data_IF_243191270513
#
_entry.id   IF_243191270513
#
_cell.length_a   1.000
_cell.length_b   1.000
_cell.length_c   1.000
_cell.angle_alpha   90.00
_cell.angle_beta   90.00
_cell.angle_gamma   90.00
#
_symmetry.space_group_name_H-M   'P 1'
#
loop_
_entity.id
_entity.type
_entity.pdbx_description
1 polymer ?
#
# COMPACT_ATOMS: atom_id res chain seq x y z
N UNK A 1 -23.93 5.35 3.17
CA UNK A 1 -24.34 3.97 2.95
C UNK A 1 -26.23 4.04 3.33
N UNK A 2 -27.28 3.78 2.24
CA UNK A 2 -28.09 4.12 2.41
C UNK A 2 -28.60 2.57 2.38
N UNK A 3 -30.03 2.21 3.56
CA UNK A 3 -30.48 1.38 3.66
C UNK A 3 -32.28 1.68 3.56
N UNK A 4 -32.90 0.91 3.00
CA UNK A 4 -34.44 1.50 2.19
C UNK A 4 -35.11 0.28 2.38
N UNK A 5 -36.67 0.22 2.14
CA UNK A 5 -36.93 -1.11 2.44
C UNK A 5 -37.12 -1.75 0.82
N UNK A 6 -36.11 -1.07 -0.19
CA UNK A 6 -36.63 -1.63 -1.68
C UNK A 6 -35.19 -1.21 -1.80
N UNK A 7 -34.51 -1.60 -3.12
CA UNK A 7 -33.62 -0.97 -3.86
C UNK A 7 -33.43 -0.41 -4.43
N UNK A 8 -34.97 0.11 -5.09
CA UNK A 8 -34.53 1.26 -5.47
C UNK A 8 -34.60 2.46 -5.10
N UNK A 9 -35.29 2.76 -3.75
CA UNK A 9 -35.73 3.57 -2.66
C UNK A 9 -34.11 4.15 -2.63
N UNK A 10 -33.16 2.96 -2.27
CA UNK A 10 -31.75 2.85 -1.44
C UNK A 10 -30.94 3.65 -2.23
N UNK A 11 -30.92 3.21 -3.99
CA UNK A 11 -30.11 3.70 -4.77
C UNK A 11 -30.62 5.08 -4.98
N UNK A 12 -31.62 5.82 -5.37
CA UNK A 12 -32.10 7.21 -5.57
C UNK A 12 -31.64 7.79 -4.09
N UNK A 13 -31.98 7.25 -3.22
CA UNK A 13 -31.47 8.86 -1.34
C UNK A 13 -29.87 8.29 -1.50
N UNK A 14 -29.15 7.13 -1.92
CA UNK A 14 -27.67 7.06 -1.79
C UNK A 14 -27.63 8.72 -2.54
N UNK A 15 -27.72 8.49 -4.30
CA UNK A 15 -27.20 9.37 -4.83
C UNK A 15 -27.59 11.06 -4.40
N UNK A 16 -28.80 11.24 -4.51
CA UNK A 16 -29.60 12.35 -3.07
C UNK A 16 -28.48 12.60 -2.03
N UNK A 17 -28.04 11.62 -1.16
CA UNK A 17 -27.30 12.32 -0.27
C UNK A 17 -25.36 12.22 -0.45
N UNK A 18 -25.12 11.96 -1.65
CA UNK A 18 -23.91 12.39 -2.00
C UNK A 18 -23.35 13.86 -2.45
N UNK A 19 -25.31 14.55 -2.64
CA UNK A 19 -25.56 16.01 -3.27
C UNK A 19 -25.65 17.20 -2.50
N UNK A 20 -26.41 16.44 -1.20
CA UNK A 20 -26.99 17.25 0.02
C UNK A 20 -25.89 17.28 0.69
N UNK A 21 -25.89 18.26 2.28
CA UNK A 21 -25.33 18.49 3.24
C UNK A 21 -25.30 17.28 4.16
N UNK A 22 -24.42 17.13 4.96
CA UNK A 22 -24.79 15.67 5.74
C UNK A 22 -25.82 15.77 7.02
N UNK A 23 -26.13 16.80 7.47
CA UNK A 23 -27.67 17.13 8.55
C UNK A 23 -28.65 16.95 7.46
N UNK A 24 -28.61 17.77 6.15
CA UNK A 24 -29.95 17.69 5.36
C UNK A 24 -29.99 16.45 4.85
N UNK A 25 -28.97 15.43 4.44
CA UNK A 25 -29.18 13.83 4.47
C UNK A 25 -29.65 13.47 5.65
N UNK A 26 -29.27 13.91 6.35
CA UNK A 26 -30.02 12.92 7.75
C UNK A 26 -31.41 13.20 7.97
N UNK A 27 -31.47 14.66 8.30
CA UNK A 27 -32.58 14.53 8.75
C UNK A 27 -33.91 14.61 7.53
N UNK A 28 -33.54 13.77 6.05
CA UNK A 28 -34.62 13.00 5.31
C UNK A 28 -35.07 12.01 5.40
N UNK A 29 -33.37 11.43 6.28
CA UNK A 29 -33.66 9.88 6.18
C UNK A 29 -34.09 9.98 7.64
N UNK A 30 -34.47 10.25 8.43
CA UNK A 30 -34.94 10.56 9.38
C UNK A 30 -36.71 10.84 9.67
N UNK A 31 -36.91 11.19 8.46
CA UNK A 31 -38.28 11.83 8.08
C UNK A 31 -39.17 9.96 7.05
N UNK A 32 -38.07 9.37 7.12
CA UNK A 32 -38.49 8.52 5.96
C UNK A 32 -38.90 6.92 6.83
N UNK A 33 -40.04 6.34 6.67
CA UNK A 33 -40.10 4.88 7.11
C UNK A 33 -39.47 3.72 6.94
N UNK A 34 -38.63 3.40 7.75
CA UNK A 34 -37.85 2.05 7.20
C UNK A 34 -36.10 2.82 6.60
N UNK A 35 -36.04 3.84 6.39
CA UNK A 35 -34.70 4.64 5.42
C UNK A 35 -34.18 4.71 6.74
N UNK A 36 -32.70 4.15 7.03
CA UNK A 36 -31.24 4.84 7.19
C UNK A 36 -30.26 5.21 6.73
N UNK A 37 -29.46 5.63 7.08
CA UNK A 37 -27.95 6.53 6.51
C UNK A 37 -27.47 6.33 7.19
N UNK A 38 -26.16 5.94 6.93
CA UNK A 38 -24.78 6.84 6.89
C UNK A 38 -23.96 7.24 6.58
N UNK A 39 -23.75 8.54 6.83
CA UNK A 39 -22.64 9.83 5.80
C UNK A 39 -21.46 9.77 5.99
N UNK A 40 -19.98 9.49 5.66
CA UNK A 40 -18.96 9.45 5.62
C UNK A 40 -18.30 10.83 5.13
N UNK A 41 -17.95 11.84 5.80
CA UNK A 41 -17.54 13.12 5.44
C UNK A 41 -15.84 12.92 5.00
N UNK A 42 -14.91 13.67 4.38
CA UNK A 42 -13.63 13.49 3.55
C UNK A 42 -12.36 13.54 4.93
N UNK A 43 -13.17 13.81 6.03
CA UNK A 43 -12.41 13.36 7.02
C UNK A 43 -12.48 12.82 7.72
N UNK A 44 -13.39 12.07 7.48
CA UNK A 44 -13.35 10.41 8.04
C UNK A 44 -14.38 10.62 9.25
N UNK A 45 -15.43 11.57 9.63
CA UNK A 45 -16.08 11.89 10.38
C UNK A 45 -18.14 10.97 9.94
N UNK A 46 -18.36 10.16 11.35
CA UNK A 46 -19.84 9.15 10.44
C UNK A 46 -20.53 10.24 11.28
N UNK A 47 -21.39 10.42 10.18
CA UNK A 47 -23.02 10.96 10.11
C UNK A 47 -24.16 10.36 10.28
N UNK A 48 -24.54 9.64 11.02
CA UNK A 48 -25.65 8.59 10.99
C UNK A 48 -27.26 8.88 11.59
N UNK A 49 -27.99 9.02 10.58
CA UNK A 49 -29.43 9.05 10.78
C UNK A 49 -29.93 8.29 12.66
N UNK A 50 -30.45 8.74 12.97
CA UNK A 50 -31.17 8.72 14.18
C UNK A 50 -31.77 6.55 14.40
N UNK A 51 -32.23 6.31 13.18
CA UNK A 51 -32.86 5.17 13.03
C UNK A 51 -31.60 3.86 12.51
N UNK A 52 -30.24 4.62 12.57
CA UNK A 52 -29.00 3.45 11.72
C UNK A 52 -28.96 2.68 12.85
N UNK A 53 -29.31 1.46 12.48
CA UNK A 53 -29.02 0.36 13.40
C UNK A 53 -27.74 -0.30 12.48
N UNK A 54 -26.58 -0.33 12.61
CA UNK A 54 -25.84 -1.34 12.77
C UNK A 54 -26.03 -2.59 12.42
N UNK A 55 -26.09 -3.10 11.28
CA UNK A 55 -26.52 -4.53 11.25
C UNK A 55 -25.72 -5.09 12.21
N UNK A 56 -25.60 -6.06 13.19
CA UNK A 56 -25.07 -6.34 14.40
C UNK A 56 -23.45 -7.36 12.97
N UNK A 57 -22.88 -6.40 12.89
CA UNK A 57 -21.67 -6.71 12.94
C UNK A 57 -21.11 -7.74 13.65
N UNK A 58 -20.75 -9.05 13.13
CA UNK A 58 -20.35 -10.07 14.09
C UNK A 58 -18.80 -9.22 14.75
N UNK A 59 -19.28 -9.01 15.98
CA UNK A 59 -18.13 -8.17 16.46
C UNK A 59 -16.73 -8.93 16.81
N UNK A 60 -16.48 -9.08 15.59
CA UNK A 60 -14.71 -9.49 15.55
C UNK A 60 -14.51 -8.59 16.26
N UNK A 61 -14.44 -8.57 17.51
CA UNK A 61 -13.50 -7.60 18.44
C UNK A 61 -12.25 -8.12 17.55
N UNK A 62 -11.47 -7.68 16.75
CA UNK A 62 -9.92 -6.82 16.07
C UNK A 62 -10.36 -6.05 17.73
N UNK A 63 -9.75 -5.97 19.11
CA UNK A 63 -8.47 -5.42 19.20
C UNK A 63 -7.32 -4.71 18.29
N UNK A 64 -7.58 -4.02 17.78
CA UNK A 64 -6.96 -3.39 16.98
C UNK A 64 -5.79 -2.56 18.33
N UNK A 65 -5.30 -3.14 18.60
CA UNK A 65 -4.21 -2.72 19.01
C UNK A 65 -3.34 -1.59 18.10
N UNK A 66 -3.81 -0.37 17.97
CA UNK A 66 -2.97 0.65 17.20
C UNK A 66 -1.60 0.21 17.28
N UNK A 67 -0.84 -0.12 16.49
CA UNK A 67 0.43 -0.98 16.08
C UNK A 67 1.25 0.61 17.38
N UNK A 68 2.13 0.65 17.84
CA UNK A 68 2.54 1.98 18.31
C UNK A 68 3.60 2.63 17.73
N UNK A 69 3.20 3.34 17.53
CA UNK A 69 4.09 4.04 16.05
C UNK A 69 5.21 3.45 15.50
N UNK A 70 5.04 2.77 14.70
CA UNK A 70 6.23 1.70 14.48
C UNK A 70 7.03 2.63 13.15
N UNK A 71 8.37 1.83 12.84
CA UNK A 71 9.14 2.38 11.58
C UNK A 71 10.00 1.43 11.12
N UNK A 72 10.25 0.80 9.80
CA UNK A 72 11.01 0.11 9.14
C UNK A 72 12.25 1.25 8.34
N UNK A 73 13.64 0.71 9.48
CA UNK A 73 14.70 1.32 8.38
C UNK A 73 14.67 0.45 7.78
N UNK A 74 14.88 0.63 6.22
CA UNK A 74 15.29 -0.47 5.21
C UNK A 74 16.51 0.43 4.45
N UNK A 75 17.84 -0.60 4.86
CA UNK A 75 19.06 -0.23 4.12
C UNK A 75 19.78 -1.70 3.29
N UNK A 76 19.82 -0.91 1.97
CA UNK A 76 20.74 -1.87 0.97
C UNK A 76 21.73 -1.26 0.16
N UNK A 77 22.41 -2.14 -0.66
CA UNK A 77 23.44 -1.45 -1.08
C UNK A 77 23.64 -2.03 -2.58
N UNK A 78 23.66 -1.02 -3.48
CA UNK A 78 23.41 -1.49 -4.66
C UNK A 78 24.87 -2.22 -5.36
N UNK A 79 25.33 -2.73 -5.93
CA UNK A 79 25.81 -3.44 -6.44
C UNK A 79 26.94 -2.93 -7.74
N UNK A 80 27.87 -2.73 -7.74
CA UNK A 80 28.68 -2.72 -8.96
C UNK A 80 29.34 -3.88 -9.98
N UNK A 81 28.58 -5.14 -10.50
CA UNK A 81 28.70 -6.38 -11.19
C UNK A 81 29.71 -5.61 -11.97
N UNK A 82 30.21 -6.85 -12.14
CA UNK A 82 31.23 -7.02 -13.86
C UNK A 82 30.12 -7.36 -15.14
N UNK A 83 30.47 -6.11 -15.75
CA UNK A 83 29.80 -6.13 -17.06
C UNK A 83 30.56 -5.62 -18.35
N UNK A 84 30.06 -5.79 -19.54
CA UNK A 84 30.67 -5.15 -20.78
C UNK A 84 29.84 -3.85 -21.43
N UNK A 85 28.96 -3.99 -20.67
CA UNK A 85 28.10 -2.85 -20.50
C UNK A 85 27.40 -2.62 -18.94
N UNK A 86 27.50 -2.02 -18.19
CA UNK A 86 27.18 -1.88 -16.85
C UNK A 86 25.74 -0.56 -17.49
N UNK A 87 24.82 -0.82 -16.45
CA UNK A 87 23.64 -0.31 -16.84
C UNK A 87 23.10 -0.35 -15.67
N UNK A 88 22.03 0.65 -14.67
CA UNK A 88 21.58 0.94 -13.18
C UNK A 88 20.55 0.05 -13.84
N UNK A 89 20.34 -0.35 -12.47
CA UNK A 89 19.50 -1.64 -12.07
C UNK A 89 18.06 -0.85 -12.31
N UNK A 90 16.61 -1.07 -12.65
CA UNK A 90 15.40 -0.96 -11.68
C UNK A 90 15.26 -1.65 -10.14
N UNK A 91 14.76 -0.88 -9.46
CA UNK A 91 14.86 -1.20 -8.15
C UNK A 91 13.52 -0.77 -6.77
N UNK A 92 12.47 -1.65 -6.69
CA UNK A 92 11.36 -1.64 -5.98
C UNK A 92 11.43 -2.30 -5.35
N UNK A 93 10.94 -1.06 -3.80
CA UNK A 93 10.81 -1.42 -2.18
C UNK A 93 9.14 -1.12 -2.04
N UNK A 94 8.51 -2.42 -1.42
CA UNK A 94 7.47 -2.71 -1.54
C UNK A 94 6.82 -3.55 -0.30
N UNK A 95 5.38 -3.33 0.50
CA UNK A 95 5.27 -4.14 1.03
C UNK A 95 3.84 -4.75 0.76
N UNK A 96 3.58 -6.07 1.45
CA UNK A 96 2.59 -7.16 1.29
C UNK A 96 1.56 -7.34 2.19
N UNK A 97 0.37 -7.37 1.94
CA UNK A 97 -0.23 -8.09 3.10
C UNK A 97 -0.04 -9.52 3.44
N UNK A 98 -0.59 -10.03 4.19
CA UNK A 98 -0.34 -11.66 4.30
C UNK A 98 -1.27 -12.56 3.12
N UNK A 99 -1.98 -11.28 2.34
CA UNK A 99 -2.57 -12.33 1.11
C UNK A 99 -1.64 -12.28 -0.25
N UNK A 100 -0.65 -11.29 -0.03
CA UNK A 100 0.01 -10.95 -0.89
C UNK A 100 -0.13 -9.93 -1.88
N UNK A 101 -1.22 -9.07 -1.13
CA UNK A 101 -1.64 -7.55 -2.34
C UNK A 101 -0.89 -6.49 -1.96
N UNK A 102 -0.39 -5.61 -2.47
CA UNK A 102 0.60 -4.45 -2.81
C UNK A 102 -0.63 -3.55 -1.41
N UNK A 103 0.79 -3.41 -0.57
CA UNK A 103 0.10 -2.31 0.58
C UNK A 103 0.50 -0.82 0.30
N UNK A 104 1.93 -0.95 0.11
CA UNK A 104 2.87 0.12 -0.29
C UNK A 104 3.82 0.00 -1.00
N UNK A 105 4.20 0.96 -1.87
CA UNK A 105 5.64 1.14 -2.82
C UNK A 105 6.08 2.25 -1.75
N UNK A 106 7.42 1.89 -1.63
CA UNK A 106 8.49 2.99 -0.94
C UNK A 106 9.53 3.48 -2.15
N UNK A 107 9.96 3.13 -3.01
CA UNK A 107 9.85 3.44 -3.96
C UNK A 107 9.89 2.67 -5.88
N UNK A 108 10.31 3.28 -6.33
CA UNK A 108 10.39 2.73 -7.86
C UNK A 108 11.16 3.55 -9.06
N UNK A 109 12.56 2.92 -9.10
CA UNK A 109 13.56 3.59 -9.77
C UNK A 109 13.53 2.77 -11.05
N UNK A 110 13.42 3.76 -12.19
CA UNK A 110 13.40 2.99 -13.31
C UNK A 110 13.39 4.20 -14.55
N UNK A 111 14.28 3.61 -16.01
CA UNK A 111 14.72 4.10 -16.45
C UNK A 111 13.13 5.03 -17.50
N UNK A 112 12.79 5.88 -17.20
CA UNK A 112 11.23 6.57 -17.60
C UNK A 112 11.46 6.64 -19.10
N UNK A 113 10.34 6.04 -20.19
CA UNK A 113 9.62 6.51 -21.58
C UNK A 113 10.11 4.72 -21.94
N UNK A 114 9.61 4.92 -23.76
CA UNK A 114 9.87 3.45 -24.31
C UNK A 114 10.56 2.61 -24.04
N UNK A 115 11.60 2.74 -24.21
CA UNK A 115 12.97 1.99 -23.74
C UNK A 115 13.30 1.47 -22.69
N UNK A 116 12.44 1.92 -21.40
CA UNK A 116 12.58 2.03 -20.41
C UNK A 116 11.55 0.70 -19.80
N UNK A 117 10.46 1.27 -20.39
CA UNK A 117 8.94 0.79 -19.54
C UNK A 117 8.89 -0.83 -20.11
N UNK A 118 9.54 -1.39 -20.98
CA UNK A 118 10.12 -2.68 -21.88
C UNK A 118 10.34 -3.70 -20.59
N UNK A 119 11.06 -3.29 -19.38
CA UNK A 119 11.55 -3.98 -18.36
C UNK A 119 11.05 -3.79 -17.26
N UNK A 120 9.90 -3.28 -17.09
CA UNK A 120 9.15 -2.39 -16.00
C UNK A 120 8.32 -4.37 -15.60
N UNK A 121 8.13 -5.05 -16.57
CA UNK A 121 7.89 -6.34 -16.22
C UNK A 121 8.79 -7.53 -15.64
N UNK A 122 9.93 -7.01 -15.28
CA UNK A 122 10.57 -7.80 -14.71
C UNK A 122 11.18 -7.82 -13.34
N UNK A 123 10.20 -7.03 -12.66
CA UNK A 123 10.17 -6.57 -11.24
C UNK A 123 9.17 -7.91 -11.31
N UNK A 124 8.85 -9.19 -11.11
CA UNK A 124 8.00 -10.22 -11.37
C UNK A 124 7.10 -10.24 -10.26
N UNK A 125 7.60 -9.67 -8.86
CA UNK A 125 6.34 -9.91 -7.99
C UNK A 125 5.69 -8.79 -7.77
N UNK A 126 6.38 -7.37 -7.81
CA UNK A 126 5.56 -6.07 -7.78
C UNK A 126 4.79 -5.71 -9.09
N UNK A 127 5.49 -6.22 -10.34
CA UNK A 127 4.29 -6.14 -11.43
C UNK A 127 2.88 -6.99 -11.05
N UNK A 128 3.41 -8.11 -10.78
CA UNK A 128 1.76 -9.06 -10.49
C UNK A 128 0.82 -8.65 -9.40
N UNK A 129 1.59 -7.99 -8.26
CA UNK A 129 1.02 -6.89 -7.30
C UNK A 129 -0.04 -6.19 -7.68
N UNK A 130 0.71 -5.10 -8.53
CA UNK A 130 0.60 -3.74 -8.77
C UNK A 130 -0.37 -4.05 -10.32
N UNK A 131 -0.54 -5.55 -10.84
CA UNK A 131 -1.62 -5.29 -11.85
C UNK A 131 -2.70 -6.01 -11.28
N UNK A 132 -2.72 -6.37 -10.28
CA UNK A 132 -4.44 -6.54 -9.66
C UNK A 132 -4.94 -5.07 -9.12
N UNK A 133 -4.41 -4.05 -9.14
CA UNK A 133 -4.62 -2.70 -8.62
C UNK A 133 -4.92 -1.90 -9.65
N UNK A 134 -4.79 -2.65 -10.87
CA UNK A 134 -4.77 -1.57 -12.52
C UNK A 134 -6.30 -2.00 -12.96
N UNK A 135 -7.06 -1.46 -13.90
CA UNK A 135 -8.29 -1.84 -14.58
C UNK A 135 -8.15 -1.97 -15.54
N UNK A 136 -8.95 -2.89 -15.97
CA UNK A 136 -8.21 -4.10 -17.29
C UNK A 136 -8.78 -3.22 -18.59
N UNK A 137 -8.38 -2.70 -19.74
CA UNK A 137 -8.29 -2.29 -20.33
C UNK A 137 -7.29 -0.80 -20.63
N UNK A 138 -7.16 -0.26 -18.78
CA UNK A 138 -6.41 0.69 -18.93
C UNK A 138 -4.59 0.60 -19.09
N UNK A 139 -4.27 1.64 -20.11
CA UNK A 139 -2.98 1.94 -19.76
C UNK A 139 -2.26 1.77 -18.72
N UNK A 140 -1.32 0.93 -18.19
CA UNK A 140 -0.50 0.98 -17.41
C UNK A 140 0.27 2.38 -17.06
N UNK A 141 -0.30 3.83 -16.56
CA UNK A 141 0.48 4.67 -16.31
C UNK A 141 1.46 4.31 -15.77
N UNK A 142 2.79 5.00 -15.17
CA UNK A 142 3.98 4.95 -14.24
C UNK A 142 3.23 5.09 -12.99
N UNK A 143 3.78 4.56 -11.81
CA UNK A 143 3.22 5.57 -10.77
C UNK A 143 3.77 6.58 -10.34
N UNK A 144 3.10 7.39 -10.12
CA UNK A 144 3.77 9.00 -9.51
C UNK A 144 5.06 8.64 -8.62
N UNK A 145 5.24 7.52 -7.84
CA UNK A 145 6.61 7.40 -7.08
C UNK A 145 7.65 7.23 -7.93
N UNK A 146 7.16 6.71 -9.05
CA UNK A 146 8.50 6.77 -10.10
C UNK A 146 9.66 7.61 -9.92
N UNK A 147 10.89 7.15 -9.84
CA UNK A 147 11.68 7.94 -10.30
C UNK A 147 13.18 7.16 -10.75
N UNK A 148 13.99 8.14 -11.54
CA UNK A 148 15.47 7.95 -11.87
C UNK A 148 15.82 6.77 -11.74
N UNK A 149 16.34 5.60 -12.18
CA UNK A 149 17.11 4.91 -11.76
C UNK A 149 18.75 5.07 -11.05
N UNK A 150 19.43 4.78 -9.83
CA UNK A 150 20.52 5.40 -8.94
C UNK A 150 21.38 4.32 -9.27
N UNK A 151 23.10 4.99 -8.92
CA UNK A 151 23.76 4.14 -9.03
C UNK A 151 24.54 3.38 -7.93
N UNK A 152 25.65 2.37 -8.14
CA UNK A 152 25.80 1.49 -7.15
C UNK A 152 26.07 2.40 -6.22
N UNK A 153 25.77 1.89 -4.86
CA UNK A 153 26.17 2.54 -3.14
C UNK A 153 24.82 2.18 -2.72
N UNK A 154 24.99 2.81 -1.54
CA UNK A 154 24.03 2.63 -0.36
C UNK A 154 23.10 3.50 -0.07
N UNK A 155 21.85 2.78 -0.05
CA UNK A 155 20.62 3.39 0.45
C UNK A 155 19.61 3.34 1.28
N UNK A 156 19.38 4.08 1.93
CA UNK A 156 18.33 4.00 2.81
C UNK A 156 16.61 4.80 2.92
N UNK A 157 15.59 3.85 3.07
CA UNK A 157 14.32 4.24 2.98
C UNK A 157 13.67 3.79 4.25
N UNK A 158 12.58 4.49 4.45
CA UNK A 158 11.88 4.55 5.78
C UNK A 158 9.95 4.10 5.58
N UNK A 159 10.25 3.19 6.05
CA UNK A 159 8.26 2.78 6.44
C UNK A 159 7.84 2.76 7.47
N UNK A 160 6.82 4.19 7.31
CA UNK A 160 6.23 5.12 8.67
C UNK A 160 4.75 3.99 9.15
N UNK A 161 4.83 2.95 8.53
CA UNK A 161 3.81 2.11 9.02
C UNK A 161 2.17 1.98 8.01
N UNK A 162 2.38 3.34 7.38
CA UNK A 162 1.00 3.83 6.69
C UNK A 162 1.14 3.23 5.24
N UNK A 163 -0.36 2.66 4.29
CA UNK A 163 -0.28 2.42 3.30
C UNK A 163 -0.22 3.63 2.06
N UNK A 164 -0.35 3.53 0.87
CA UNK A 164 -0.15 4.33 -0.26
C UNK A 164 -1.44 5.08 -0.03
N UNK A 165 -2.56 5.45 0.88
CA UNK A 165 -3.19 6.35 0.73
C UNK A 165 -3.08 7.23 2.10
N UNK A 166 -2.07 6.97 2.91
CA UNK A 166 -0.86 7.71 3.98
C UNK A 166 -1.88 7.39 5.45
N UNK A 167 -2.69 6.41 5.10
CA UNK A 167 -3.78 5.56 6.33
C UNK A 167 -2.79 4.18 6.84
N UNK A 168 -3.11 4.14 8.56
CA UNK A 168 -2.42 3.18 8.89
C UNK A 168 -2.84 1.81 8.79
N UNK A 169 -1.63 1.03 8.94
CA UNK A 169 -1.98 -0.55 8.16
C UNK A 169 -2.46 -1.26 9.46
N UNK A 170 -3.25 -1.47 9.45
CA UNK A 170 -3.62 -2.64 10.47
C UNK A 170 -2.88 -3.87 11.02
N UNK A 171 -3.34 -4.20 12.00
CA UNK A 171 -2.45 -4.88 12.77
C UNK A 171 -2.32 -6.29 12.29
N UNK A 172 -1.53 -6.83 12.28
CA UNK A 172 -1.34 -7.96 11.29
C UNK A 172 0.24 -8.52 10.43
N UNK A 173 -0.19 -9.80 10.08
CA UNK A 173 0.98 -10.47 8.91
C UNK A 173 1.40 -9.44 7.79
N UNK A 174 2.76 -9.15 7.43
CA UNK A 174 2.73 -8.31 5.98
C UNK A 174 4.23 -9.06 5.47
N UNK A 175 4.42 -8.91 4.22
CA UNK A 175 5.92 -9.16 3.70
C UNK A 175 6.86 -7.93 2.96
N UNK A 176 7.89 -7.61 3.58
CA UNK A 176 8.67 -6.68 2.91
C UNK A 176 9.29 -7.89 1.58
N UNK A 177 9.38 -6.79 0.82
CA UNK A 177 9.94 -7.00 -0.59
C UNK A 177 10.72 -5.75 -0.74
N UNK A 178 11.92 -6.20 -1.55
CA UNK A 178 12.81 -5.87 -2.04
C UNK A 178 13.43 -6.52 -3.51
N UNK A 179 13.04 -5.56 -4.84
CA UNK A 179 13.63 -6.14 -6.31
C UNK A 179 14.10 -5.35 -7.10
N UNK A 180 15.13 -6.13 -7.79
CA UNK A 180 15.61 -5.80 -8.25
C UNK A 180 16.16 -6.35 -9.64
N UNK A 181 16.39 -5.07 -10.81
CA UNK A 181 16.21 -5.95 -12.08
C UNK A 181 17.24 -5.37 -13.37
N UNK A 182 18.19 -5.78 -13.62
CA UNK A 182 18.69 -4.99 -15.36
C UNK A 182 18.68 -5.39 -16.52
N UNK A 183 18.92 -4.56 -17.42
CA UNK A 183 18.69 -5.14 -19.01
C UNK A 183 20.03 -6.04 -19.04
N UNK A 184 19.78 -6.98 -19.59
CA UNK A 184 20.83 -8.23 -19.58
C UNK A 184 21.94 -8.18 -18.10
N UNK A 185 21.10 -8.26 -17.20
CA UNK A 185 21.23 -8.82 -16.04
C UNK A 185 20.50 -9.58 -14.98
N UNK A 186 20.70 -9.47 -13.65
CA UNK A 186 19.85 -11.23 -13.32
C UNK A 186 18.62 -9.77 -12.54
N UNK A 187 17.97 -10.92 -12.24
CA UNK A 187 16.50 -10.54 -11.64
C UNK A 187 16.83 -11.11 -10.01
N UNK A 188 16.45 -10.66 -8.86
CA UNK A 188 16.93 -11.07 -7.74
C UNK A 188 15.72 -10.51 -6.62
N UNK A 189 14.95 -10.87 -6.05
CA UNK A 189 14.35 -10.70 -4.64
C UNK A 189 14.41 -11.31 -3.24
N UNK A 190 14.54 -10.24 -2.71
CA UNK A 190 14.74 -10.24 -1.24
C UNK A 190 13.13 -9.83 -0.41
N UNK A 191 12.79 -10.79 0.37
CA UNK A 191 11.45 -10.89 1.04
C UNK A 191 11.55 -11.33 2.31
N UNK A 192 10.89 -10.70 3.40
CA UNK A 192 11.13 -10.73 4.58
C UNK A 192 9.72 -10.33 5.22
N UNK A 193 8.94 -12.14 5.54
CA UNK A 193 8.04 -11.88 6.50
C UNK A 193 7.92 -11.13 7.99
N UNK A 194 6.68 -10.33 8.31
CA UNK A 194 6.71 -9.75 9.31
C UNK A 194 5.61 -9.39 10.08
N UNK A 195 5.24 -9.19 11.23
CA UNK A 195 4.14 -8.80 12.23
C UNK A 195 4.43 -7.52 12.49
N UNK A 196 3.43 -6.88 12.20
CA UNK A 196 3.38 -5.37 12.84
C UNK A 196 3.44 -5.23 14.37
N UNK A 197 4.11 -4.16 15.16
CA UNK A 197 3.90 -4.26 16.34
C UNK A 197 4.83 -4.79 17.00
N UNK A 198 5.63 -5.48 16.70
CA UNK A 198 7.20 -6.52 16.87
C UNK A 198 8.21 -6.13 16.21
N UNK A 199 9.01 -5.56 17.08
CA UNK A 199 10.28 -5.03 16.63
C UNK A 199 11.13 -5.90 16.16
N UNK A 200 12.23 -5.93 15.30
CA UNK A 200 13.18 -7.01 14.53
C UNK A 200 14.18 -5.91 14.14
N UNK A 201 15.07 -6.51 14.29
CA UNK A 201 16.52 -6.20 13.09
C UNK A 201 17.06 -7.15 12.27
N UNK A 202 17.36 -7.42 11.43
CA UNK A 202 18.05 -8.45 10.56
C UNK A 202 18.24 -8.26 9.68
N UNK A 203 19.56 -8.96 8.87
CA UNK A 203 20.49 -8.81 7.99
C UNK A 203 19.87 -9.95 7.53
N UNK A 204 19.00 -9.76 6.09
CA UNK A 204 18.93 -10.72 5.07
C UNK A 204 20.04 -11.40 4.29
N UNK A 205 19.98 -12.52 4.07
CA UNK A 205 20.26 -13.50 3.62
C UNK A 205 20.88 -12.80 2.09
N UNK A 206 22.34 -13.29 1.45
CA UNK A 206 22.54 -13.22 0.08
C UNK A 206 21.31 -13.82 -0.86
N UNK A 207 20.60 -13.37 -1.91
CA UNK A 207 19.53 -14.10 -2.68
C UNK A 207 20.20 -14.33 -4.16
N UNK A 208 19.54 -15.09 -5.13
CA UNK A 208 20.52 -15.24 -5.99
C UNK A 208 20.40 -14.08 -7.10
N UNK A 209 21.28 -13.66 -7.32
CA UNK A 209 21.70 -12.12 -8.12
C UNK A 209 22.69 -11.78 -7.93
N UNK A 210 23.32 -10.19 -8.21
CA UNK A 210 24.47 -9.77 -8.26
C UNK A 210 24.12 -7.65 -8.18
N UNK A 211 22.42 -7.42 -8.47
CA UNK A 211 22.34 -6.26 -8.18
C UNK A 211 22.52 -5.79 -7.16
N UNK A 212 22.00 -6.86 -6.05
CA UNK A 212 22.15 -6.09 -4.68
C UNK A 212 22.98 -6.86 -3.63
N UNK A 213 24.12 -6.10 -3.35
CA UNK A 213 25.33 -6.72 -2.44
C UNK A 213 24.62 -7.05 -1.02
N UNK A 214 23.62 -6.01 -0.29
CA UNK A 214 23.51 -6.79 1.24
C UNK A 214 22.10 -5.77 1.62
N UNK A 215 21.10 -5.79 2.47
CA UNK A 215 20.02 -5.38 2.81
C UNK A 215 19.83 -5.97 4.22
N UNK A 216 19.62 -4.88 5.34
CA UNK A 216 19.07 -4.64 6.66
C UNK A 216 17.76 -3.98 6.63
N UNK A 217 17.36 -4.40 7.47
CA UNK A 217 16.02 -3.90 7.89
C UNK A 217 15.94 -4.25 9.50
N UNK A 218 15.59 -2.91 10.18
CA UNK A 218 15.38 -2.64 11.12
C UNK A 218 13.90 -2.11 11.46
N UNK A 219 12.59 -2.61 12.45
CA UNK A 219 11.52 -2.03 12.28
C UNK A 219 11.52 -1.98 14.18
N UNK A 220 11.11 -0.58 14.29
CA UNK A 220 11.27 -0.46 15.97
C UNK A 220 9.87 0.69 16.07
N UNK A 221 9.92 0.92 17.05
CA UNK A 221 8.68 1.82 17.51
C UNK A 221 9.52 3.71 17.06
N UNK A 222 9.03 4.27 16.71
CA UNK A 222 9.54 5.93 16.16
C UNK A 222 9.24 6.28 17.55
N UNK A 223 10.68 6.95 17.41
CA UNK A 223 11.67 8.25 18.19
C UNK A 223 10.17 9.32 18.42
N UNK A 224 9.96 9.33 19.69
CA UNK A 224 8.86 10.43 19.66
C UNK A 224 9.27 11.78 19.24
N UNK A 225 8.51 12.47 18.93
CA UNK A 225 9.52 13.51 18.29
C UNK A 225 9.04 14.67 19.49
N UNK A 226 10.33 14.59 20.34
CA UNK A 226 10.81 16.33 20.79
C UNK A 226 10.39 17.31 20.52
#
# INVERSE_FOLDING_TARGET
>A
SVIAPDATTADALATIFNVLDPDESIRIADTLPGVSCLIVSSDGELHPSTNWRALPQRLIQVQAETPGEMEMTISFEIDEPEAERYLRPYVVTWIADKDGKLIRTLNLWILKGNKGLKWLPRLKQWNRADAQLRVRGVTPDIPPISSATRNPGKYTLVWDGLDDRKKPVPAGEYTFYLEACREHGTYQVFKHPFKTGEPFKVELPKEDGVEIKSVTLDYQPKASAN
#
